data_IF_592143948866
#
_entry.id   IF_592143948866
#
_cell.length_a   1.000
_cell.length_b   1.000
_cell.length_c   1.000
_cell.angle_alpha   90.00
_cell.angle_beta   90.00
_cell.angle_gamma   90.00
#
_symmetry.space_group_name_H-M   'P 1'
#
loop_
_entity.id
_entity.type
_entity.pdbx_description
1 polymer ?
#
# COMPACT_ATOMS: atom_id res chain seq x y z
N UNK A 1 -24.20 -8.86 -10.64
CA UNK A 1 -22.76 -8.33 -10.70
C UNK A 1 -22.36 -6.61 -10.70
N UNK A 2 -21.89 -6.23 -9.77
CA UNK A 2 -22.12 -5.19 -9.26
C UNK A 2 -20.46 -4.64 -9.31
N UNK A 3 -20.44 -4.16 -10.63
CA UNK A 3 -18.89 -3.36 -10.51
C UNK A 3 -18.89 -1.90 -10.17
N UNK A 4 -18.15 -2.41 -8.32
CA UNK A 4 -17.66 -1.47 -7.62
C UNK A 4 -16.60 -0.75 -8.60
N UNK A 5 -16.80 -0.02 -9.53
CA UNK A 5 -15.73 0.70 -9.73
C UNK A 5 -15.43 1.81 -8.49
N UNK A 6 -14.35 1.66 -8.02
CA UNK A 6 -13.94 2.47 -6.71
C UNK A 6 -13.84 4.06 -6.89
N UNK A 7 -14.48 4.61 -6.03
CA UNK A 7 -14.44 6.44 -5.95
C UNK A 7 -13.23 6.22 -5.84
N UNK A 8 -12.26 6.66 -6.63
CA UNK A 8 -10.80 7.41 -6.67
C UNK A 8 -10.67 8.59 -5.48
N UNK A 9 -10.38 8.47 -4.37
CA UNK A 9 -9.81 9.19 -3.85
C UNK A 9 -8.66 9.79 -3.94
N UNK A 10 -8.73 11.13 -3.71
CA UNK A 10 -6.91 12.09 -3.93
C UNK A 10 -6.01 10.60 -3.48
N UNK A 11 -6.10 9.87 -2.58
CA UNK A 11 -4.90 8.95 -2.28
C UNK A 11 -4.41 8.27 -3.68
N UNK A 12 -5.04 7.65 -4.49
CA UNK A 12 -5.19 7.37 -5.96
C UNK A 12 -4.12 8.04 -6.69
N UNK A 13 -4.68 9.47 -6.76
CA UNK A 13 -3.57 10.36 -7.56
C UNK A 13 -2.46 10.77 -7.28
N UNK A 14 -2.30 10.84 -5.81
CA UNK A 14 -1.10 10.77 -4.86
C UNK A 14 -0.18 9.68 -5.51
N UNK A 15 -0.86 8.31 -4.84
CA UNK A 15 0.37 7.73 -5.43
C UNK A 15 0.69 7.32 -6.52
N UNK A 16 0.13 7.42 -8.09
CA UNK A 16 0.12 7.36 -8.86
C UNK A 16 0.81 8.80 -9.61
N UNK A 17 1.06 9.97 -9.09
CA UNK A 17 2.03 10.89 -8.95
C UNK A 17 3.37 10.06 -8.59
N UNK A 18 3.49 9.75 -7.77
CA UNK A 18 4.63 9.05 -6.88
C UNK A 18 5.53 8.55 -8.06
N UNK A 19 4.61 7.56 -8.63
CA UNK A 19 5.27 6.75 -9.48
C UNK A 19 6.70 7.28 -10.34
N UNK A 20 6.61 8.81 -10.76
CA UNK A 20 7.66 9.68 -11.39
C UNK A 20 8.40 10.24 -10.77
N UNK A 21 8.81 9.78 -9.59
CA UNK A 21 9.58 9.88 -8.57
C UNK A 21 10.62 11.18 -9.03
N UNK A 22 11.49 10.46 -9.29
CA UNK A 22 12.97 11.12 -9.75
C UNK A 22 12.09 12.56 -10.74
N UNK A 23 11.53 11.89 -12.04
CA UNK A 23 11.13 12.88 -12.86
C UNK A 23 9.94 13.97 -12.74
N UNK A 24 9.25 13.53 -11.49
CA UNK A 24 8.51 14.56 -10.86
C UNK A 24 9.50 15.89 -10.35
N UNK A 25 10.05 15.02 -9.19
CA UNK A 25 11.20 16.32 -8.53
C UNK A 25 12.02 17.15 -9.82
N UNK A 26 12.82 16.56 -10.97
CA UNK A 26 13.25 17.40 -11.87
C UNK A 26 12.50 17.98 -12.92
N UNK A 27 11.07 17.78 -12.63
CA UNK A 27 9.84 18.68 -13.77
C UNK A 27 9.44 20.02 -12.64
N UNK A 28 9.60 19.76 -11.41
CA UNK A 28 9.23 20.47 -10.69
C UNK A 28 10.73 21.78 -10.34
N UNK A 29 11.63 21.34 -10.69
CA UNK A 29 12.76 22.08 -10.36
C UNK A 29 13.79 22.27 -9.21
N UNK A 30 13.07 21.09 -8.56
CA UNK A 30 13.55 20.85 -7.00
C UNK A 30 14.98 20.79 -6.91
N UNK A 31 15.58 21.44 -5.80
CA UNK A 31 16.63 21.17 -5.30
C UNK A 31 17.41 19.41 -4.95
N UNK A 32 18.81 19.20 -5.55
CA UNK A 32 19.54 18.35 -5.46
C UNK A 32 18.86 16.91 -6.58
N UNK A 33 19.70 15.63 -6.52
CA UNK A 33 19.16 14.80 -6.55
C UNK A 33 18.33 13.95 -6.08
N UNK A 34 17.02 13.23 -6.24
CA UNK A 34 15.67 12.10 -5.85
C UNK A 34 16.67 11.40 -5.18
N UNK A 35 16.30 11.14 -3.87
CA UNK A 35 16.83 9.66 -3.49
C UNK A 35 15.63 8.89 -2.52
N UNK A 36 15.75 8.91 -1.21
CA UNK A 36 15.26 7.59 -0.56
C UNK A 36 13.54 8.51 0.13
N UNK A 37 12.65 7.82 -0.75
CA UNK A 37 11.13 7.72 -0.17
C UNK A 37 10.84 7.61 1.56
N UNK A 38 10.19 8.58 2.08
CA UNK A 38 10.04 8.22 3.26
C UNK A 38 8.47 7.75 3.37
N UNK A 39 7.85 7.34 4.45
CA UNK A 39 6.27 7.14 5.02
C UNK A 39 5.72 8.66 4.89
N UNK A 40 4.74 8.49 4.77
CA UNK A 40 3.81 9.80 4.57
C UNK A 40 2.88 10.25 5.87
N UNK A 41 2.50 9.12 6.47
CA UNK A 41 1.66 9.15 7.36
C UNK A 41 2.69 8.77 8.07
N UNK A 42 1.98 9.56 9.29
CA UNK A 42 3.24 9.18 10.73
C UNK A 42 2.16 9.04 12.05
N UNK A 43 2.07 8.39 12.54
CA UNK A 43 0.67 8.28 14.11
C UNK A 43 1.49 8.09 14.98
N UNK A 44 1.12 9.37 15.95
CA UNK A 44 1.66 9.34 17.19
C UNK A 44 0.37 9.29 18.53
N UNK A 45 1.19 8.95 19.49
CA UNK A 45 0.07 8.76 20.80
C UNK A 45 0.03 10.92 21.32
N UNK A 46 -1.10 11.03 21.50
CA UNK A 46 -1.72 12.37 21.75
C UNK A 46 -1.19 14.00 20.39
N UNK A 47 -0.39 12.85 19.27
CA UNK A 47 -0.88 14.25 18.42
C UNK A 47 -1.99 13.88 17.21
N UNK A 48 -2.72 14.58 16.82
CA UNK A 48 -3.04 14.48 15.42
C UNK A 48 -2.47 13.70 13.99
N UNK A 49 -3.05 12.78 13.92
CA UNK A 49 -2.07 12.47 12.77
C UNK A 49 -1.55 13.09 11.79
N UNK A 50 -0.22 13.19 11.85
CA UNK A 50 0.58 13.35 10.66
C UNK A 50 0.33 13.35 9.58
N UNK A 51 -0.05 14.08 8.43
CA UNK A 51 -0.09 13.81 6.72
C UNK A 51 0.48 14.41 6.32
N UNK A 52 1.42 14.19 5.76
CA UNK A 52 2.42 15.04 4.25
C UNK A 52 1.63 14.24 3.00
N UNK A 53 1.86 15.06 2.22
CA UNK A 53 1.62 14.66 0.73
C UNK A 53 2.74 13.85 0.49
N UNK A 54 4.04 14.22 0.34
CA UNK A 54 4.87 13.34 -0.16
C UNK A 54 6.20 14.11 0.45
N UNK A 55 7.56 13.04 1.42
CA UNK A 55 8.27 13.00 1.87
C UNK A 55 9.33 12.47 1.45
N UNK A 56 10.33 12.51 1.05
CA UNK A 56 11.70 11.79 0.50
C UNK A 56 12.79 12.99 0.86
N UNK A 57 14.37 11.96 0.49
CA UNK A 57 15.55 12.76 0.60
C UNK A 57 15.67 12.86 -0.85
N UNK A 58 16.38 14.13 -0.69
CA UNK A 58 17.61 13.96 -2.08
C UNK A 58 19.08 13.13 -1.72
N UNK A 59 19.78 13.15 -2.66
CA UNK A 59 20.76 12.22 -2.28
C UNK A 59 22.03 12.56 -1.60
N UNK A 60 22.43 14.12 -1.27
CA UNK A 60 22.72 15.36 -0.49
C UNK A 60 22.10 15.08 0.57
N UNK A 61 21.22 14.63 1.32
CA UNK A 61 20.81 14.52 2.60
C UNK A 61 19.58 15.56 3.01
N UNK A 62 18.97 16.19 2.40
CA UNK A 62 18.21 17.28 2.31
C UNK A 62 16.57 16.77 2.05
N UNK A 63 15.74 16.81 3.23
CA UNK A 63 14.73 16.33 3.49
C UNK A 63 13.84 17.23 2.75
N UNK A 64 12.79 16.64 1.52
CA UNK A 64 11.60 17.36 0.81
C UNK A 64 10.49 17.18 1.25
N UNK A 65 9.88 17.97 1.89
CA UNK A 65 8.13 17.90 2.38
C UNK A 65 7.48 18.36 1.20
N UNK A 66 6.70 18.11 0.30
CA UNK A 66 5.93 18.71 -0.17
C UNK A 66 4.28 18.21 -0.26
N UNK A 67 3.53 19.28 -0.58
CA UNK A 67 2.17 19.52 0.31
C UNK A 67 1.62 20.69 -0.77
N UNK A 68 0.12 19.57 -1.67
CA UNK A 68 -0.11 20.45 -2.63
C UNK A 68 -1.44 20.87 -1.72
N UNK A 69 -1.88 22.15 -2.39
CA UNK A 69 -2.58 23.13 -1.95
C UNK A 69 -3.87 23.25 -2.90
N UNK A 70 -5.05 22.91 -3.07
CA UNK A 70 -6.01 23.48 -3.72
C UNK A 70 -7.08 24.65 -3.16
N UNK A 71 -6.71 25.08 -1.64
CA UNK A 71 -7.38 26.23 -1.61
C UNK A 71 -6.17 27.53 -1.64
N UNK A 72 -6.67 28.55 -0.61
CA UNK A 72 -5.35 29.46 -0.43
C UNK A 72 -4.86 28.96 1.01
N UNK A 73 -3.34 29.46 0.84
CA UNK A 73 -2.54 29.03 1.76
C UNK A 73 -2.80 30.17 2.70
N UNK A 74 -2.97 29.88 3.69
CA UNK A 74 -3.21 30.76 5.35
C UNK A 74 -1.82 30.74 6.60
N UNK A 75 -2.11 31.42 7.14
CA UNK A 75 -0.92 31.14 8.75
C UNK A 75 -1.59 30.14 8.64
N UNK A 76 -2.70 29.47 9.12
CA UNK A 76 -2.93 28.32 9.44
C UNK A 76 -2.52 27.05 8.92
N UNK A 77 -2.69 27.22 7.44
CA UNK A 77 -2.28 26.13 6.71
C UNK A 77 -0.50 26.33 6.97
N UNK A 78 0.50 27.42 7.22
CA UNK A 78 1.43 27.21 7.60
C UNK A 78 2.32 26.82 9.10
N UNK A 79 1.00 27.12 9.86
CA UNK A 79 1.06 26.51 10.79
C UNK A 79 1.21 25.10 11.39
N UNK A 80 0.39 24.48 10.44
CA UNK A 80 0.39 22.88 10.24
C UNK A 80 1.31 22.39 9.88
N UNK A 81 1.62 22.70 8.60
CA UNK A 81 2.74 22.87 7.55
C UNK A 81 4.30 22.12 8.19
N UNK A 82 4.44 23.70 9.51
CA UNK A 82 5.29 23.97 9.99
C UNK A 82 6.18 22.78 11.63
N UNK A 83 5.00 22.38 11.47
CA UNK A 83 4.54 21.33 13.08
C UNK A 83 5.37 20.06 12.22
N UNK A 84 4.95 20.06 11.24
CA UNK A 84 5.31 18.55 9.99
C UNK A 84 6.51 18.21 9.93
N UNK A 85 6.91 19.73 9.56
CA UNK A 85 8.39 20.09 9.15
C UNK A 85 9.65 20.08 10.13
N UNK A 86 9.22 20.29 11.25
CA UNK A 86 9.77 19.78 13.09
C UNK A 86 10.23 18.78 13.10
N UNK A 87 8.78 18.25 12.75
CA UNK A 87 8.38 16.56 13.10
C UNK A 87 9.74 15.39 12.34
N UNK A 88 9.46 16.12 11.20
CA UNK A 88 10.45 15.33 10.02
C UNK A 88 12.12 15.98 10.20
N UNK A 89 12.54 16.95 10.48
CA UNK A 89 13.88 17.34 11.02
C UNK A 89 13.91 16.12 12.10
N UNK A 90 13.21 16.25 13.23
CA UNK A 90 13.59 15.64 14.36
C UNK A 90 13.72 14.23 13.91
N UNK A 91 12.83 13.27 13.89
CA UNK A 91 12.85 12.28 13.31
C UNK A 91 13.76 11.40 12.47
N UNK A 92 14.51 12.50 11.37
CA UNK A 92 15.08 11.69 10.14
C UNK A 92 16.30 12.23 9.89
N UNK A 93 16.59 13.48 11.84
CA UNK A 93 17.85 14.29 11.02
C UNK A 93 18.12 14.66 10.57
N UNK A 94 17.46 15.62 9.40
CA UNK A 94 18.02 15.73 8.54
C UNK A 94 16.95 17.49 8.12
N UNK A 95 17.99 18.21 7.26
CA UNK A 95 17.12 19.30 6.63
C UNK A 95 16.10 19.51 6.19
N UNK A 96 14.71 20.23 6.45
CA UNK A 96 13.68 20.03 6.00
C UNK A 96 13.50 21.59 4.55
N UNK A 97 13.49 21.18 3.39
CA UNK A 97 13.30 21.93 2.39
C UNK A 97 11.66 21.50 2.21
N UNK A 98 10.69 22.73 2.33
CA UNK A 98 9.12 22.32 2.52
C UNK A 98 8.82 23.43 1.05
N UNK A 99 8.12 22.38 -0.09
CA UNK A 99 7.41 23.27 -0.81
C UNK A 99 5.85 23.22 -0.98
N UNK A 100 5.37 23.58 -1.58
CA UNK A 100 3.70 24.00 -1.28
C UNK A 100 3.50 23.98 -3.10
N UNK A 101 2.85 23.30 -3.81
CA UNK A 101 1.90 23.31 -5.15
C UNK A 101 0.45 24.15 -4.86
N UNK A 102 0.10 25.25 -5.19
CA UNK A 102 -0.71 25.68 -5.06
C UNK A 102 -1.21 25.40 -6.59
N UNK A 103 -2.71 25.62 -6.50
CA UNK A 103 -3.72 25.60 -7.44
C UNK A 103 -4.20 27.22 -7.89
N UNK A 104 -3.76 28.10 -6.37
CA UNK A 104 -4.39 29.48 -7.06
C UNK A 104 -3.02 30.12 -6.97
N UNK A 105 -2.97 31.66 -7.45
CA UNK A 105 -1.69 32.37 -7.59
C UNK A 105 -1.20 32.97 -6.24
N UNK A 106 0.02 32.44 -5.68
CA UNK A 106 0.27 32.27 -4.48
C UNK A 106 1.38 34.55 -4.26
N UNK A 107 0.79 35.05 -5.26
CA UNK A 107 0.91 36.25 -4.57
C UNK A 107 1.24 36.88 -3.35
N UNK A 108 -0.36 36.71 -2.51
CA UNK A 108 -1.04 37.08 -1.55
C UNK A 108 -0.64 36.27 -0.71
N UNK A 109 -0.31 34.72 -0.81
CA UNK A 109 0.06 34.25 0.18
C UNK A 109 1.24 33.56 0.93
N UNK A 110 1.06 34.13 2.31
CA UNK A 110 1.85 34.10 3.16
C UNK A 110 3.63 33.46 2.95
N UNK A 111 4.08 34.32 2.98
CA UNK A 111 5.64 34.17 2.70
C UNK A 111 6.67 33.15 3.92
N UNK A 112 6.32 33.54 4.82
CA UNK A 112 7.04 32.85 5.92
C UNK A 112 5.99 32.65 6.96
N UNK A 113 6.08 32.04 8.13
CA UNK A 113 5.71 31.41 9.44
C UNK A 113 6.76 31.23 10.46
N UNK A 114 6.13 31.91 11.54
CA UNK A 114 7.20 32.05 13.28
C UNK A 114 6.59 30.57 13.77
N UNK A 115 7.32 29.71 13.89
CA UNK A 115 6.16 28.89 15.12
C UNK A 115 7.33 29.45 16.29
N UNK A 116 8.60 29.66 16.03
CA UNK A 116 9.11 30.39 17.34
C UNK A 116 9.79 31.66 16.66
N UNK A 117 10.77 32.16 17.78
CA UNK A 117 11.38 33.16 17.46
C UNK A 117 12.26 33.38 16.59
N UNK A 118 12.86 31.80 16.89
CA UNK A 118 14.45 31.16 15.94
C UNK A 118 13.55 29.97 14.78
N UNK A 119 12.81 29.60 15.17
CA UNK A 119 12.17 28.98 13.84
C UNK A 119 11.34 29.09 13.16
N UNK A 120 11.76 29.22 12.30
CA UNK A 120 10.97 30.03 10.74
C UNK A 120 10.99 29.14 9.90
N UNK A 121 9.58 28.97 8.98
CA UNK A 121 9.53 27.91 8.13
C UNK A 121 9.09 29.13 6.61
N UNK A 122 9.77 28.78 5.68
CA UNK A 122 9.77 29.74 4.36
C UNK A 122 9.27 28.80 3.78
N UNK A 123 8.05 28.44 2.99
CA UNK A 123 8.02 27.33 1.78
C UNK A 123 7.74 27.83 0.61
N UNK A 124 8.96 26.96 -0.07
CA UNK A 124 9.12 27.38 -1.64
C UNK A 124 7.75 27.11 -2.25
N UNK A 125 6.70 27.74 -3.06
CA UNK A 125 5.67 27.97 -3.67
C UNK A 125 5.59 28.01 -4.82
N UNK A 126 5.19 26.55 -5.91
CA UNK A 126 5.15 26.38 -6.66
C UNK A 126 3.79 26.26 -7.59
N UNK A 127 3.60 27.19 -8.27
CA UNK A 127 2.43 27.67 -9.09
C UNK A 127 2.18 27.32 -10.74
N UNK A 128 1.20 27.06 -11.25
CA UNK A 128 1.10 26.36 -12.48
C UNK A 128 -0.07 27.65 -12.88
N UNK A 129 0.41 28.62 -13.60
CA UNK A 129 -0.53 29.66 -14.61
C UNK A 129 -1.21 28.82 -15.52
N UNK A 130 -2.86 29.64 -15.36
CA UNK A 130 -3.77 28.89 -16.78
C UNK A 130 -3.29 28.89 -17.81
N UNK A 131 -2.51 30.28 -18.23
CA UNK A 131 -2.25 30.49 -19.61
C UNK A 131 -1.18 29.44 -19.88
N UNK A 132 -0.30 29.41 -19.13
CA UNK A 132 0.63 28.07 -19.24
C UNK A 132 0.69 26.88 -19.16
N UNK A 133 -0.24 26.49 -18.82
CA UNK A 133 -0.73 25.18 -18.62
C UNK A 133 -1.89 24.62 -20.32
N UNK A 134 -2.38 25.74 -20.73
CA UNK A 134 -3.02 26.08 -21.86
C UNK A 134 -2.03 25.81 -22.85
N UNK A 135 -1.10 27.18 -22.79
CA UNK A 135 -0.35 26.75 -24.03
C UNK A 135 0.82 25.18 -24.20
N UNK A 136 0.82 24.99 -23.18
CA UNK A 136 1.34 23.16 -23.21
C UNK A 136 0.49 22.46 -23.73
N UNK A 137 -0.39 22.08 -23.54
CA UNK A 137 -1.25 21.60 -23.83
C UNK A 137 -1.52 22.07 -25.19
N UNK A 138 -1.95 22.96 -26.06
CA UNK A 138 -1.87 22.81 -27.20
C UNK A 138 -0.76 22.53 -27.94
N UNK A 139 0.34 22.75 -27.25
CA UNK A 139 1.75 22.39 -27.99
C UNK A 139 1.58 21.06 -28.07
N UNK A 140 1.12 20.13 -27.20
CA UNK A 140 1.09 18.47 -27.61
C UNK A 140 -0.03 17.96 -28.24
N UNK A 141 -1.20 19.05 -28.35
CA UNK A 141 -1.82 18.29 -29.20
C UNK A 141 -1.92 18.74 -30.93
N UNK A 142 -0.94 19.92 -30.54
CA UNK A 142 -0.34 20.16 -32.31
C UNK A 142 0.48 19.32 -32.75
N UNK A 143 1.51 18.86 -31.88
CA UNK A 143 2.70 17.95 -31.98
C UNK A 143 2.27 16.47 -32.24
N UNK A 144 1.45 15.99 -31.38
CA UNK A 144 0.59 14.97 -32.01
C UNK A 144 0.47 14.48 -33.22
N UNK A 145 -0.44 15.45 -33.38
CA UNK A 145 -1.35 15.70 -34.61
C UNK A 145 -0.36 15.70 -35.89
N UNK A 146 0.65 16.42 -36.11
CA UNK A 146 1.85 16.19 -36.78
C UNK A 146 2.98 15.27 -36.48
N UNK A 147 1.80 14.46 -35.88
CA UNK A 147 3.13 13.03 -35.92
C UNK A 147 4.24 13.29 -35.49
N UNK A 148 4.60 14.54 -34.87
CA UNK A 148 5.62 14.71 -34.34
C UNK A 148 5.84 13.85 -32.87
N UNK A 149 7.31 13.47 -32.27
CA UNK A 149 7.91 12.93 -30.98
C UNK A 149 7.52 13.65 -29.78
N UNK A 150 7.14 13.77 -28.50
CA UNK A 150 7.17 14.19 -27.55
C UNK A 150 8.58 14.00 -26.90
N UNK A 151 9.02 14.82 -26.18
CA UNK A 151 9.81 15.09 -25.43
C UNK A 151 9.69 14.42 -23.79
N UNK A 152 10.56 14.16 -23.20
CA UNK A 152 10.24 13.79 -21.71
C UNK A 152 9.36 14.52 -21.34
N UNK A 153 9.93 15.84 -20.93
CA UNK A 153 8.84 16.92 -20.36
C UNK A 153 7.54 17.34 -20.68
N UNK A 154 7.38 17.03 -22.57
CA UNK A 154 5.79 17.07 -22.76
C UNK A 154 5.24 16.10 -22.39
N UNK A 155 5.62 14.63 -21.91
CA UNK A 155 5.49 13.62 -21.81
C UNK A 155 4.38 13.59 -20.06
N UNK A 156 5.54 14.32 -19.49
CA UNK A 156 5.32 14.87 -18.15
C UNK A 156 4.16 16.30 -17.80
N UNK A 157 4.20 16.67 -18.98
CA UNK A 157 3.07 17.56 -19.43
C UNK A 157 1.84 16.88 -19.23
N UNK A 158 1.72 15.46 -19.69
CA UNK A 158 0.57 14.93 -20.26
C UNK A 158 -0.05 14.61 -18.73
N UNK A 159 0.81 14.02 -17.79
CA UNK A 159 0.37 13.54 -16.83
C UNK A 159 -0.47 15.12 -15.84
N UNK A 160 0.83 16.03 -15.46
CA UNK A 160 0.77 17.04 -14.73
C UNK A 160 -0.86 18.07 -15.17
N UNK A 161 -0.83 18.52 -16.29
CA UNK A 161 -1.88 19.68 -16.70
C UNK A 161 -3.26 19.22 -16.36
N UNK A 162 -3.77 18.08 -16.94
CA UNK A 162 -4.95 17.60 -15.89
C UNK A 162 -5.11 17.41 -14.28
N UNK A 163 -3.86 17.52 -13.96
CA UNK A 163 -3.76 17.82 -12.51
C UNK A 163 -4.29 19.80 -11.50
N UNK A 164 -3.15 20.14 -12.87
CA UNK A 164 -3.53 21.33 -12.43
C UNK A 164 -4.30 23.08 -13.38
N UNK A 165 -5.01 22.09 -14.21
CA UNK A 165 -5.85 23.18 -15.13
C UNK A 165 -6.75 23.00 -13.95
N UNK A 166 -7.75 24.03 -14.43
CA UNK A 166 -9.16 24.68 -13.37
C UNK A 166 -9.83 23.63 -13.56
N UNK A 167 -11.02 23.59 -12.56
CA UNK A 167 -11.68 22.01 -12.52
C UNK A 167 -12.58 22.06 -13.17
N UNK A 168 -13.38 23.44 -13.78
CA UNK A 168 -13.98 23.38 -14.96
C UNK A 168 -13.95 22.49 -16.26
N UNK A 169 -12.06 22.86 -16.56
CA UNK A 169 -11.40 22.10 -18.06
C UNK A 169 -11.05 21.27 -17.81
N UNK A 170 -10.50 20.72 -16.32
CA UNK A 170 -10.19 19.26 -16.05
C UNK A 170 -10.90 18.01 -16.77
N UNK A 171 -12.06 18.03 -16.77
CA UNK A 171 -12.98 17.24 -17.74
C UNK A 171 -12.97 16.82 -19.33
N UNK A 172 -12.84 18.00 -20.16
CA UNK A 172 -12.25 18.14 -21.37
C UNK A 172 -10.71 17.92 -21.79
N UNK A 173 -9.69 18.61 -20.83
CA UNK A 173 -8.09 18.38 -21.07
C UNK A 173 -8.08 16.57 -21.06
N UNK A 174 -8.63 16.25 -20.18
CA UNK A 174 -8.18 14.69 -19.79
C UNK A 174 -8.89 14.14 -20.58
N UNK A 175 -10.10 14.20 -21.14
CA UNK A 175 -10.54 13.45 -22.46
C UNK A 175 -9.66 13.60 -23.72
N UNK A 176 -9.11 14.96 -24.39
CA UNK A 176 -8.88 14.84 -24.98
C UNK A 176 -7.00 14.09 -25.03
N UNK A 177 -6.71 15.01 -24.16
CA UNK A 177 -5.13 13.67 -23.69
C UNK A 177 -5.20 12.00 -23.69
N UNK A 178 -6.74 12.21 -22.96
CA UNK A 178 -6.55 10.44 -23.30
C UNK A 178 -7.09 9.99 -24.87
N UNK A 179 -7.58 10.33 -25.45
CA UNK A 179 -8.21 9.96 -26.68
C UNK A 179 -6.76 9.99 -27.95
N UNK A 180 -5.63 10.88 -27.69
CA UNK A 180 -4.33 11.08 -28.30
C UNK A 180 -3.30 10.41 -27.82
N UNK A 181 -3.22 9.77 -26.55
CA UNK A 181 -2.27 9.22 -25.64
C UNK A 181 -1.62 8.24 -26.54
N UNK A 182 -2.25 6.89 -27.22
CA UNK A 182 -1.77 6.32 -27.96
C UNK A 182 -1.48 6.30 -29.03
N UNK A 183 -1.68 7.70 -29.49
CA UNK A 183 -0.46 8.06 -30.80
C UNK A 183 0.50 8.84 -30.45
N UNK A 184 0.87 9.00 -28.95
CA UNK A 184 1.69 9.72 -28.79
C UNK A 184 3.43 8.82 -29.35
N UNK A 185 4.13 9.50 -29.46
CA UNK A 185 5.59 8.66 -29.68
C UNK A 185 6.71 9.24 -29.27
N UNK A 186 6.97 8.22 -27.71
CA UNK A 186 8.11 8.59 -27.06
C UNK A 186 8.64 6.51 -27.08
N UNK A 187 10.10 6.95 -26.76
CA UNK A 187 10.62 5.81 -26.49
C UNK A 187 10.39 4.82 -25.23
N UNK A 188 10.66 5.63 -24.12
CA UNK A 188 10.24 5.39 -22.96
C UNK A 188 9.16 4.69 -22.64
N UNK A 189 9.04 3.51 -22.16
CA UNK A 189 8.19 2.65 -22.03
C UNK A 189 7.78 2.59 -20.73
N UNK A 190 8.35 2.72 -20.25
CA UNK A 190 8.11 2.81 -18.07
C UNK A 190 6.81 4.37 -18.28
N UNK A 191 7.65 5.20 -18.77
CA UNK A 191 7.56 6.89 -18.82
C UNK A 191 5.60 6.63 -19.28
N UNK A 192 5.79 6.21 -20.61
CA UNK A 192 4.33 5.61 -20.72
C UNK A 192 3.66 4.82 -20.43
N UNK A 193 3.57 4.10 -19.02
CA UNK A 193 3.23 3.11 -18.31
C UNK A 193 2.74 4.04 -17.23
N UNK A 194 4.13 4.88 -16.75
CA UNK A 194 3.29 5.75 -15.33
C UNK A 194 2.58 7.15 -16.13
N UNK A 195 2.56 7.69 -17.21
CA UNK A 195 1.92 9.00 -17.70
C UNK A 195 0.37 8.03 -18.28
N UNK A 196 0.37 6.87 -18.81
CA UNK A 196 -1.14 6.42 -18.91
C UNK A 196 -2.17 6.07 -17.39
N UNK A 197 -1.21 5.10 -16.56
CA UNK A 197 -1.52 5.10 -15.08
C UNK A 197 -2.13 6.55 -14.32
N UNK A 198 -1.43 7.72 -14.42
CA UNK A 198 -1.78 8.92 -14.09
C UNK A 198 -2.61 9.16 -15.24
N UNK A 199 -3.04 9.24 -15.86
CA UNK A 199 -4.01 9.59 -17.07
C UNK A 199 -5.44 8.92 -16.57
N UNK A 200 -5.65 8.02 -16.27
CA UNK A 200 -6.16 6.55 -15.95
C UNK A 200 -7.06 6.80 -14.88
N UNK A 201 -6.18 7.63 -13.76
CA UNK A 201 -6.72 8.11 -12.62
C UNK A 201 -7.01 8.97 -12.60
N UNK A 202 -6.61 10.36 -13.53
CA UNK A 202 -7.01 11.39 -13.74
C UNK A 202 -8.72 10.79 -14.49
N UNK A 203 -9.07 10.12 -15.28
CA UNK A 203 -10.55 9.80 -16.14
C UNK A 203 -11.37 9.73 -15.08
N UNK A 204 -10.75 8.83 -13.85
CA UNK A 204 -11.54 8.32 -13.36
C UNK A 204 -12.41 9.67 -12.34
N UNK A 205 -11.14 10.40 -11.91
CA UNK A 205 -11.51 11.78 -11.21
C UNK A 205 -12.00 12.83 -12.22
N UNK A 206 -11.99 12.84 -13.01
CA UNK A 206 -12.65 14.42 -13.64
C UNK A 206 -14.06 13.51 -14.78
N UNK A 207 -13.76 12.55 -15.41
CA UNK A 207 -15.20 12.08 -15.88
C UNK A 207 -16.07 11.51 -15.01
N UNK A 208 -17.24 11.99 -15.03
CA UNK A 208 -18.41 11.29 -14.35
C UNK A 208 -19.43 10.06 -14.98
N UNK A 209 -19.57 10.34 -16.10
CA UNK A 209 -19.54 9.14 -16.93
C UNK A 209 -18.83 7.86 -17.15
N UNK A 210 -19.37 7.05 -16.79
CA UNK A 210 -18.48 5.44 -16.40
C UNK A 210 -18.37 5.04 -18.00
N UNK A 211 -19.59 4.83 -18.91
CA UNK A 211 -19.27 4.23 -20.17
C UNK A 211 -18.02 4.98 -21.14
N UNK A 212 -17.97 6.33 -20.73
CA UNK A 212 -17.12 6.93 -20.93
C UNK A 212 -15.49 6.62 -20.44
N UNK A 213 -15.51 6.54 -19.34
CA UNK A 213 -14.36 6.13 -18.77
C UNK A 213 -13.75 4.83 -19.12
N UNK A 214 -14.68 4.19 -19.00
CA UNK A 214 -14.17 2.41 -20.12
C UNK A 214 -13.54 2.55 -21.19
N UNK A 215 -14.45 3.69 -22.19
CA UNK A 215 -13.63 4.35 -23.51
C UNK A 215 -12.34 4.64 -23.70
N UNK A 216 -12.23 5.47 -22.40
CA UNK A 216 -11.16 6.54 -22.41
C UNK A 216 -10.06 5.70 -21.64
N UNK A 217 -10.02 4.95 -20.66
CA UNK A 217 -9.57 3.71 -20.35
C UNK A 217 -8.77 2.66 -21.08
N UNK A 218 -9.92 2.16 -22.28
CA UNK A 218 -9.17 1.65 -23.63
C UNK A 218 -8.15 2.22 -24.44
N UNK A 219 -8.62 3.44 -24.89
CA UNK A 219 -7.99 5.11 -25.25
C UNK A 219 -5.96 4.64 -24.84
N UNK A 220 -6.44 4.93 -23.39
CA UNK A 220 -4.59 4.91 -22.73
C UNK A 220 -4.19 3.62 -22.84
N UNK A 221 -4.59 2.72 -23.11
CA UNK A 221 -4.90 1.16 -23.52
C UNK A 221 -3.73 0.07 -22.02
N UNK A 222 -4.75 0.64 -20.88
CA UNK A 222 -5.05 0.03 -19.48
C UNK A 222 -5.16 -1.61 -19.60
N UNK A 223 -5.48 -2.28 -20.34
CA UNK A 223 -5.32 -3.33 -20.58
C UNK A 223 -4.21 -3.86 -21.36
N UNK A 224 -3.23 -3.13 -21.43
CA UNK A 224 -2.21 -3.30 -22.45
C UNK A 224 -0.90 -3.00 -20.88
N UNK A 225 -1.15 -1.83 -20.36
CA UNK A 225 -0.53 -1.42 -19.03
C UNK A 225 -0.23 -2.40 -18.36
N UNK A 226 -1.41 -3.17 -18.00
CA UNK A 226 -1.88 -4.24 -16.94
C UNK A 226 -0.83 -5.54 -17.25
N UNK A 227 -0.97 -5.68 -18.52
CA UNK A 227 0.06 -6.91 -19.22
C UNK A 227 1.28 -6.26 -19.18
N UNK A 228 1.58 -5.83 -19.31
CA UNK A 228 2.90 -4.72 -19.50
C UNK A 228 3.74 -4.74 -17.88
N UNK A 229 2.57 -4.38 -17.24
CA UNK A 229 3.57 -4.29 -15.64
C UNK A 229 3.42 -5.79 -15.29
N UNK A 230 2.83 -6.36 -15.66
CA UNK A 230 3.05 -8.18 -15.18
C UNK A 230 3.82 -8.79 -15.87
N UNK A 231 4.37 -8.15 -17.29
CA UNK A 231 5.29 -8.58 -17.46
C UNK A 231 6.78 -8.16 -17.43
N UNK A 232 6.71 -6.64 -17.21
CA UNK A 232 7.98 -6.05 -16.33
C UNK A 232 8.51 -7.15 -14.90
N UNK A 233 7.12 -7.09 -14.47
CA UNK A 233 7.37 -7.52 -12.64
C UNK A 233 7.94 -9.00 -12.73
N UNK A 234 7.32 -9.80 -13.84
CA UNK A 234 8.10 -10.89 -14.32
C UNK A 234 9.50 -11.03 -14.82
N UNK A 235 9.62 -9.86 -15.81
CA UNK A 235 11.32 -9.96 -16.20
C UNK A 235 12.41 -9.82 -14.89
N UNK A 236 11.84 -8.66 -13.83
CA UNK A 236 12.61 -8.07 -13.40
C UNK A 236 12.58 -8.88 -12.06
N UNK A 237 11.27 -9.71 -11.20
CA UNK A 237 11.13 -10.05 -10.33
C UNK A 237 10.71 -11.75 -10.38
N UNK A 238 10.66 -12.35 -11.72
CA UNK A 238 9.56 -13.92 -11.72
C UNK A 238 10.49 -14.55 -11.33
N UNK A 239 12.08 -14.99 -11.30
CA UNK A 239 12.67 -15.84 -10.53
C UNK A 239 12.15 -15.93 -9.17
N UNK A 240 12.44 -14.82 -8.45
CA UNK A 240 12.67 -14.26 -7.14
C UNK A 240 11.10 -14.66 -6.43
N UNK A 241 9.65 -14.52 -7.05
CA UNK A 241 8.47 -14.57 -7.34
C UNK A 241 8.20 -16.58 -7.21
N UNK A 242 9.18 -16.98 -8.45
CA UNK A 242 8.73 -18.74 -8.84
C UNK A 242 9.54 -19.42 -7.12
N UNK A 243 10.55 -18.88 -6.67
CA UNK A 243 11.29 -19.07 -5.54
C UNK A 243 9.98 -19.33 -4.61
N UNK A 244 9.47 -18.47 -4.08
CA UNK A 244 8.76 -18.11 -2.96
C UNK A 244 7.33 -18.38 -3.73
N UNK A 245 6.99 -18.44 -4.84
CA UNK A 245 5.22 -20.01 -5.30
C UNK A 245 6.43 -21.37 -4.37
N UNK A 246 7.27 -22.00 -4.67
CA UNK A 246 8.12 -22.96 -4.44
C UNK A 246 8.35 -23.45 -3.20
N UNK A 247 8.72 -22.18 -2.26
CA UNK A 247 8.46 -21.95 -1.04
C UNK A 247 7.27 -22.18 -0.34
N UNK A 248 5.99 -21.78 -0.40
CA UNK A 248 4.79 -21.49 -0.59
C UNK A 248 4.20 -23.09 -0.30
N UNK A 249 4.88 -23.58 -1.52
CA UNK A 249 4.02 -24.74 -2.05
C UNK A 249 4.81 -25.55 -0.88
N UNK A 250 5.94 -25.67 -0.52
CA UNK A 250 7.01 -26.59 0.21
C UNK A 250 6.13 -26.59 1.65
N UNK A 251 5.85 -25.20 2.10
CA UNK A 251 5.36 -24.72 3.27
C UNK A 251 3.96 -25.42 3.36
N UNK A 252 2.96 -25.48 2.90
CA UNK A 252 1.99 -26.00 2.70
C UNK A 252 1.70 -27.24 2.45
N UNK A 253 2.42 -28.46 1.92
CA UNK A 253 2.72 -29.58 2.27
C UNK A 253 3.70 -30.19 3.68
N UNK A 254 4.00 -29.31 4.26
CA UNK A 254 4.77 -29.38 5.30
C UNK A 254 3.35 -29.49 6.47
N UNK A 255 2.15 -28.31 6.23
CA UNK A 255 1.54 -27.69 6.94
C UNK A 255 0.56 -29.06 6.95
N UNK A 256 0.42 -29.71 5.78
CA UNK A 256 -0.85 -30.38 5.54
C UNK A 256 -0.29 -31.93 6.51
N UNK A 257 1.13 -32.25 6.29
CA UNK A 257 2.05 -33.38 7.09
C UNK A 257 1.67 -33.08 8.49
N UNK A 258 2.05 -32.34 8.64
CA UNK A 258 1.78 -31.81 10.37
C UNK A 258 0.33 -32.00 11.09
N UNK A 259 -0.60 -31.72 10.01
CA UNK A 259 -1.84 -32.06 10.56
C UNK A 259 -2.11 -33.48 10.84
N UNK A 260 -1.90 -34.13 9.70
CA UNK A 260 -2.10 -35.47 9.71
C UNK A 260 -1.49 -36.59 10.69
N UNK A 261 -0.57 -35.41 11.31
CA UNK A 261 0.62 -36.16 12.23
C UNK A 261 -0.29 -35.59 13.58
N UNK A 262 -0.72 -35.07 13.90
CA UNK A 262 -1.45 -34.39 15.20
C UNK A 262 -2.57 -35.06 15.20
N UNK A 263 -3.38 -35.17 14.02
CA UNK A 263 -4.36 -36.23 14.14
C UNK A 263 -4.56 -37.31 14.23
N UNK A 264 -3.00 -38.04 14.21
CA UNK A 264 -2.42 -39.61 14.48
C UNK A 264 -2.57 -39.98 15.71
N UNK A 265 -1.77 -38.57 16.08
CA UNK A 265 -1.36 -38.75 18.46
C UNK A 265 -2.43 -38.03 18.87
N UNK A 266 -3.47 -37.48 18.58
CA UNK A 266 -4.76 -37.41 19.19
C UNK A 266 -5.47 -38.59 19.40
N UNK A 267 -5.49 -39.27 18.33
CA UNK A 267 -5.81 -40.83 18.05
C UNK A 267 -5.73 -41.50 18.88
N UNK A 268 -3.94 -41.97 19.35
CA UNK A 268 -3.44 -42.85 19.98
C UNK A 268 -3.47 -42.40 21.43
N UNK A 269 -3.68 -41.31 21.76
CA UNK A 269 -3.71 -40.90 23.27
C UNK A 269 -5.10 -40.77 24.01
N UNK A 270 -6.33 -40.95 22.91
CA UNK A 270 -7.36 -41.27 22.89
C UNK A 270 -7.48 -42.81 23.56
N UNK A 271 -6.81 -43.53 22.76
CA UNK A 271 -6.59 -45.36 22.85
C UNK A 271 -6.06 -45.37 24.40
N UNK A 272 -4.68 -44.93 24.74
CA UNK A 272 -4.44 -45.00 25.89
C UNK A 272 -5.51 -44.61 26.73
N UNK A 273 -5.89 -43.48 26.93
CA UNK A 273 -7.07 -43.01 27.63
C UNK A 273 -7.98 -44.03 27.70
N UNK A 274 -8.39 -45.14 26.96
CA UNK A 274 -9.30 -45.82 27.21
C UNK A 274 -8.58 -47.28 27.88
N UNK A 275 -7.48 -47.54 27.63
CA UNK A 275 -6.57 -48.46 27.88
C UNK A 275 -6.42 -47.91 29.59
N UNK A 276 -6.08 -47.28 30.20
CA UNK A 276 -5.30 -46.54 31.59
C UNK A 276 -6.83 -46.54 31.88
N UNK A 277 -8.09 -46.36 31.54
CA UNK A 277 -9.41 -46.86 32.47
C UNK A 277 -10.34 -47.91 32.53
N UNK A 278 -9.28 -49.03 31.44
CA UNK A 278 -10.09 -50.36 32.18
C UNK A 278 -8.79 -51.00 33.33
N UNK A 279 -7.71 -50.59 32.50
CA UNK A 279 -6.64 -51.16 33.94
C UNK A 279 -6.98 -50.75 35.24
N UNK A 280 -7.62 -49.30 35.47
CA UNK A 280 -8.05 -48.98 36.62
C UNK A 280 -9.60 -49.77 36.99
N UNK A 281 -10.42 -50.09 36.03
CA UNK A 281 -11.65 -50.53 36.42
C UNK A 281 -10.72 -52.33 36.82
N UNK A 282 -10.00 -53.07 35.76
CA UNK A 282 -9.46 -54.15 36.47
C UNK A 282 -8.60 -54.19 37.73
N UNK A 283 -8.16 -53.17 38.56
CA UNK A 283 -7.80 -52.64 39.72
C UNK A 283 -8.41 -52.70 41.05
N UNK A 284 -9.68 -52.00 40.74
CA UNK A 284 -10.76 -51.65 41.36
C UNK A 284 -11.38 -52.83 41.78
N UNK A 285 -11.57 -54.02 40.71
CA UNK A 285 -12.55 -55.35 40.94
C UNK A 285 -11.29 -56.27 41.56
N UNK A 286 -10.12 -56.26 41.17
CA UNK A 286 -8.86 -56.92 41.87
C UNK A 286 -8.88 -56.67 43.55
N UNK A 287 -8.84 -54.56 43.83
CA UNK A 287 -9.37 -54.34 45.05
C UNK A 287 -10.58 -55.44 45.59
N UNK A 288 -11.47 -54.96 45.55
CA UNK A 288 -12.77 -55.51 45.69
C UNK A 288 -13.01 -56.98 46.06
N UNK A 289 -12.52 -58.02 45.03
CA UNK A 289 -12.08 -59.00 45.65
C UNK A 289 -11.08 -59.49 46.76
N UNK A 290 -10.04 -59.05 46.86
CA UNK A 290 -8.87 -59.01 47.96
C UNK A 290 -9.66 -58.19 49.23
N UNK A 291 -10.71 -57.20 48.95
CA UNK A 291 -11.27 -57.17 49.93
C UNK A 291 -12.51 -58.36 50.91
N UNK A 292 -13.19 -58.42 50.01
CA UNK A 292 -14.18 -59.88 49.97
C UNK A 292 -12.89 -61.01 50.74
N UNK A 293 -12.28 -61.01 50.05
CA UNK A 293 -11.46 -62.61 51.22
C UNK A 293 -10.73 -61.82 52.29
N UNK A 294 -10.12 -60.69 52.91
CA UNK A 294 -9.62 -60.10 53.77
C UNK A 294 -11.14 -59.58 54.88
N UNK A 295 -12.50 -60.02 54.87
CA UNK A 295 -13.48 -60.36 55.57
C UNK A 295 -13.96 -61.70 55.80
N UNK A 296 -13.51 -62.02 56.78
CA UNK A 296 -13.40 -63.58 57.13
C UNK A 296 -14.60 -64.12 57.10
N UNK A 297 -15.97 -63.31 57.03
CA UNK A 297 -17.42 -63.54 57.01
C UNK A 297 -17.79 -63.36 55.93
N UNK A 298 -17.46 -63.38 55.00
CA UNK A 298 -17.89 -63.95 53.40
C UNK A 298 -18.15 -65.44 53.15
N UNK A 299 -18.72 -65.81 52.03
CA UNK A 299 -18.82 -66.77 51.96
C UNK A 299 -18.12 -67.50 51.08
N UNK A 300 -17.47 -66.57 50.11
CA UNK A 300 -16.01 -66.70 49.58
C UNK A 300 -14.87 -67.30 50.32
N UNK A 301 -14.43 -66.15 51.30
CA UNK A 301 -13.50 -66.67 52.16
C UNK A 301 -14.20 -68.04 53.11
N UNK A 302 -14.99 -68.10 53.67
CA UNK A 302 -15.56 -69.39 54.24
C UNK A 302 -15.24 -70.83 53.09
N UNK A 303 -15.52 -70.64 52.05
CA UNK A 303 -15.09 -71.57 50.91
C UNK A 303 -13.62 -71.77 50.99
N UNK A 304 -13.01 -71.20 50.62
CA UNK A 304 -11.23 -71.30 50.82
C UNK A 304 -10.63 -71.73 51.88
N UNK A 305 -11.32 -70.92 53.34
CA UNK A 305 -10.69 -71.67 54.66
C UNK A 305 -11.24 -73.25 54.95
N UNK A 306 -12.56 -73.57 53.82
CA UNK A 306 -13.25 -74.90 54.21
C UNK A 306 -12.37 -75.98 53.41
N UNK A 307 -11.99 -75.20 51.81
CA UNK A 307 -10.80 -76.17 51.13
C UNK A 307 -9.31 -76.47 51.71
N UNK A 308 -9.20 -75.33 52.65
CA UNK A 308 -7.62 -75.55 53.15
C UNK A 308 -7.91 -76.57 54.51
N UNK A 309 -9.42 -76.50 54.93
CA UNK A 309 -9.46 -77.20 55.73
C UNK A 309 -9.87 -78.87 55.85
N UNK A 310 -9.76 -79.57 54.47
CA UNK A 310 -10.17 -80.40 53.97
C UNK A 310 -8.50 -81.26 53.54
N UNK A 311 -8.07 -80.09 53.11
CA UNK A 311 -6.48 -80.77 53.02
C UNK A 311 -5.36 -80.85 53.87
N UNK A 312 -5.86 -80.99 55.49
CA UNK A 312 -4.96 -81.22 56.32
C UNK A 312 -5.33 -82.31 57.26
#
# INVERSE_FOLDING_TARGET
MTSRIPHVNDRTLKYSSMALKRRQHEYLGLPGDYGTRYPNEVVFPNMDSGRVDELYSTKEGILINLEEESGEVTEKTLEKIAKYRIFGNFVYSKRVYTVIICHRNPKNFPKKYYLTKTDILKPHYIYFPQEKLWAKYENIINKVGQKERLSEREMLDIAFIPKYISKQNAPFVTESLARIFKKVKNDDRLLKIDIGSILGAMIVKNISDEQKQIDLMEKIGMNGIKRDIKELVYDEFGDELKELENENLKLKQDIKKEKEDMKREKEDMKREKEDMKREKEDMKNKLHELKEISDWNTPKAKEIINSLMVSL
#
